data_IF_251252887480
#
_entry.id   IF_251252887480
#
_cell.length_a   1.000
_cell.length_b   1.000
_cell.length_c   1.000
_cell.angle_alpha   90.00
_cell.angle_beta   90.00
_cell.angle_gamma   90.00
#
_symmetry.space_group_name_H-M   'P 1'
#
loop_
_entity.id
_entity.type
_entity.pdbx_description
1 polymer ?
#
# COMPACT_ATOMS: atom_id res chain seq x y z
N UNK A 1 -52.69 30.53 -40.71
CA UNK A 1 -52.61 30.47 -39.62
C UNK A 1 -51.07 30.88 -38.78
N UNK A 2 -51.58 31.60 -37.58
CA UNK A 2 -49.98 32.97 -37.44
C UNK A 2 -49.61 32.09 -36.86
N UNK A 3 -48.16 32.85 -37.18
CA UNK A 3 -46.75 33.15 -36.26
C UNK A 3 -46.78 33.82 -34.82
N UNK A 4 -46.18 33.14 -33.87
CA UNK A 4 -46.27 33.90 -32.49
C UNK A 4 -44.35 33.46 -31.87
N UNK A 5 -43.64 34.38 -32.29
CA UNK A 5 -42.77 34.90 -31.57
C UNK A 5 -42.69 34.92 -30.36
N UNK A 6 -41.52 34.69 -29.42
CA UNK A 6 -41.47 35.23 -27.85
C UNK A 6 -39.96 35.53 -27.99
N UNK A 7 -39.38 37.07 -28.11
CA UNK A 7 -38.82 37.13 -27.19
C UNK A 7 -37.96 37.42 -25.56
N UNK A 8 -36.99 37.16 -25.19
CA UNK A 8 -36.91 37.69 -23.85
C UNK A 8 -35.48 38.14 -23.57
N UNK A 9 -35.70 40.09 -23.65
CA UNK A 9 -34.82 40.89 -22.75
C UNK A 9 -34.38 40.89 -21.42
N UNK A 10 -33.18 40.43 -21.32
CA UNK A 10 -32.90 40.67 -20.07
C UNK A 10 -31.91 41.54 -19.70
N UNK A 11 -31.78 42.66 -19.43
CA UNK A 11 -31.08 43.91 -19.25
C UNK A 11 -30.30 43.43 -18.09
N UNK A 12 -28.83 43.69 -17.91
CA UNK A 12 -27.94 43.84 -16.71
C UNK A 12 -27.92 45.08 -16.09
N UNK A 13 -28.24 45.71 -15.14
CA UNK A 13 -27.83 46.75 -14.45
C UNK A 13 -26.56 46.97 -13.71
N UNK A 14 -25.56 47.97 -14.11
CA UNK A 14 -24.97 48.55 -13.31
C UNK A 14 -24.79 49.09 -12.45
N UNK A 15 -24.79 48.41 -11.01
CA UNK A 15 -24.66 49.01 -10.02
C UNK A 15 -23.33 49.83 -9.47
N UNK A 16 -23.35 51.28 -9.11
CA UNK A 16 -21.68 51.88 -8.57
C UNK A 16 -21.60 51.21 -7.10
N UNK A 17 -20.40 51.05 -7.02
CA UNK A 17 -19.40 50.74 -5.97
C UNK A 17 -18.87 51.90 -5.59
N UNK A 18 -19.14 52.86 -4.86
CA UNK A 18 -18.69 53.98 -4.08
C UNK A 18 -17.31 53.91 -3.44
N UNK A 19 -15.88 54.54 -3.90
CA UNK A 19 -15.58 55.20 -2.92
C UNK A 19 -14.64 54.53 -1.44
N UNK A 20 -13.52 53.88 -1.58
CA UNK A 20 -12.68 54.07 -0.59
C UNK A 20 -10.75 54.35 -0.86
N UNK A 21 -10.42 55.58 -0.75
CA UNK A 21 -9.11 56.12 -1.23
C UNK A 21 -8.35 56.38 -0.26
N UNK A 22 -7.25 55.73 0.25
CA UNK A 22 -6.02 56.62 0.98
C UNK A 22 -5.48 54.97 1.61
N UNK A 23 -3.93 55.04 0.99
CA UNK A 23 -2.84 55.43 1.13
C UNK A 23 -2.31 54.58 0.10
N UNK A 24 -1.04 54.89 -0.80
CA UNK A 24 0.22 54.30 -1.29
C UNK A 24 1.20 54.40 -0.15
N UNK A 25 2.22 54.07 -0.06
CA UNK A 25 3.81 54.09 -0.82
C UNK A 25 3.88 52.93 -2.01
N UNK A 26 4.32 53.10 -3.13
CA UNK A 26 5.03 52.91 -3.82
C UNK A 26 6.34 51.90 -3.73
N UNK A 27 6.98 51.42 -5.64
CA UNK A 27 6.62 49.92 -5.80
C UNK A 27 8.28 49.28 -5.96
N UNK A 28 7.92 47.85 -6.18
CA UNK A 28 8.49 47.13 -6.21
C UNK A 28 8.52 45.33 -6.40
N UNK A 29 8.99 45.07 -7.51
CA UNK A 29 8.66 43.28 -7.45
C UNK A 29 7.29 43.03 -8.21
N UNK A 30 7.00 42.92 -9.05
CA UNK A 30 6.17 42.66 -10.25
C UNK A 30 6.92 41.69 -10.80
N UNK A 31 7.01 40.01 -9.93
CA UNK A 31 7.14 38.77 -10.49
C UNK A 31 5.95 38.41 -10.91
N UNK A 32 6.03 38.44 -12.24
CA UNK A 32 4.97 37.66 -13.17
C UNK A 32 5.17 35.48 -12.50
N UNK A 33 4.39 35.32 -12.27
CA UNK A 33 3.89 33.67 -12.44
C UNK A 33 3.23 33.62 -13.70
N UNK A 34 3.87 33.42 -14.25
CA UNK A 34 4.28 32.40 -15.56
C UNK A 34 4.55 31.02 -15.09
N UNK A 35 3.15 30.38 -14.85
CA UNK A 35 3.63 29.12 -14.59
C UNK A 35 3.55 28.48 -16.20
N UNK A 36 4.52 28.36 -16.14
CA UNK A 36 4.91 27.17 -17.59
C UNK A 36 4.33 25.25 -16.80
N UNK A 37 3.42 25.00 -17.33
CA UNK A 37 2.93 24.04 -16.95
C UNK A 37 3.51 22.97 -17.96
N UNK A 38 4.54 23.13 -18.64
CA UNK A 38 5.44 21.57 -19.25
C UNK A 38 4.98 20.57 -18.43
N UNK A 39 4.04 20.27 -19.09
CA UNK A 39 3.39 18.45 -19.33
C UNK A 39 4.67 18.39 -19.78
N UNK A 40 6.26 17.87 -19.30
CA UNK A 40 6.94 16.48 -19.96
C UNK A 40 6.10 15.60 -20.43
N UNK A 41 5.55 15.52 -21.78
CA UNK A 41 5.53 14.58 -22.22
C UNK A 41 6.85 14.11 -23.21
N UNK A 42 7.59 13.14 -22.21
CA UNK A 42 8.87 12.65 -22.92
C UNK A 42 8.24 11.87 -24.30
N UNK A 43 8.45 12.40 -25.27
CA UNK A 43 8.84 11.66 -26.58
C UNK A 43 9.63 10.95 -26.68
N UNK A 44 9.16 9.30 -25.63
CA UNK A 44 9.92 8.04 -26.16
C UNK A 44 9.87 7.04 -27.01
N UNK A 45 8.93 8.05 -28.49
CA UNK A 45 8.32 6.86 -29.16
C UNK A 45 9.40 7.14 -30.41
N UNK A 46 10.74 7.84 -30.68
CA UNK A 46 11.19 7.73 -31.65
C UNK A 46 12.27 7.27 -31.93
N UNK A 47 13.22 6.46 -30.58
CA UNK A 47 14.19 5.59 -30.40
C UNK A 47 13.93 4.47 -30.21
N UNK A 48 14.65 3.70 -31.81
CA UNK A 48 14.48 2.62 -32.03
C UNK A 48 15.65 1.46 -31.23
N UNK A 49 15.67 1.76 -29.88
CA UNK A 49 17.17 2.14 -29.15
C UNK A 49 16.84 0.63 -28.30
N UNK A 50 17.98 -0.32 -28.80
CA UNK A 50 18.69 -1.36 -27.71
C UNK A 50 18.47 -1.27 -26.40
N UNK A 51 17.69 -1.62 -26.10
CA UNK A 51 16.74 -2.27 -24.43
C UNK A 51 18.17 -2.27 -23.21
N UNK A 52 18.87 -3.39 -23.95
CA UNK A 52 20.39 -3.11 -23.32
C UNK A 52 20.82 -1.98 -22.45
N UNK A 53 20.97 -0.40 -22.84
CA UNK A 53 21.07 0.51 -22.11
C UNK A 53 20.23 0.41 -20.93
N UNK A 54 18.97 0.27 -20.85
CA UNK A 54 18.34 -0.05 -19.41
C UNK A 54 18.54 -1.15 -18.53
N UNK A 55 19.67 -2.04 -19.06
CA UNK A 55 19.40 -3.31 -17.86
C UNK A 55 20.74 -3.23 -17.28
N UNK A 56 21.51 -2.42 -17.57
CA UNK A 56 22.86 -2.16 -16.93
C UNK A 56 23.37 -0.96 -16.33
N UNK A 57 24.10 -0.91 -15.15
CA UNK A 57 24.40 -0.26 -14.42
C UNK A 57 25.58 0.80 -15.27
N UNK A 58 26.26 0.29 -15.84
CA UNK A 58 27.60 1.45 -16.90
C UNK A 58 26.75 1.92 -17.77
N UNK A 59 25.33 2.21 -18.21
CA UNK A 59 25.07 2.98 -18.96
C UNK A 59 24.68 4.33 -17.64
N UNK A 60 24.67 5.86 -18.33
CA UNK A 60 24.37 6.91 -17.48
C UNK A 60 22.86 7.10 -17.55
N UNK A 61 22.22 6.12 -17.85
CA UNK A 61 20.96 6.49 -18.56
C UNK A 61 19.61 6.62 -17.35
N UNK A 62 19.37 7.60 -17.38
CA UNK A 62 18.66 7.92 -15.52
C UNK A 62 17.05 7.15 -15.51
N UNK A 63 16.85 6.00 -16.79
CA UNK A 63 15.39 5.53 -16.72
C UNK A 63 15.54 3.69 -16.46
N UNK A 64 16.86 3.94 -15.48
CA UNK A 64 16.77 2.03 -15.95
C UNK A 64 15.43 1.22 -15.44
N UNK A 65 15.46 0.26 -15.38
CA UNK A 65 14.21 -0.52 -14.83
C UNK A 65 14.94 -1.59 -14.24
N UNK A 66 16.17 -1.33 -13.57
CA UNK A 66 16.93 -2.12 -12.22
C UNK A 66 17.57 -1.36 -11.80
N UNK A 67 18.14 -1.86 -10.33
CA UNK A 67 18.73 -1.38 -9.70
C UNK A 67 19.70 -1.58 -10.03
N UNK A 68 20.86 -0.50 -9.67
CA UNK A 68 22.04 -0.40 -9.25
C UNK A 68 23.09 -0.34 -7.44
N UNK A 69 21.96 -0.53 -7.04
CA UNK A 69 22.24 0.09 -5.14
C UNK A 69 22.71 -1.14 -4.62
N UNK A 70 23.78 -1.24 -3.78
CA UNK A 70 24.35 -1.74 -2.95
C UNK A 70 22.98 -3.19 -1.83
N UNK A 71 22.28 -2.95 -2.18
CA UNK A 71 20.93 -3.65 -1.47
C UNK A 71 19.78 -4.01 -2.65
N UNK A 72 20.16 -3.98 -4.26
CA UNK A 72 19.16 -4.32 -4.85
C UNK A 72 18.66 -6.29 -4.61
N UNK A 73 19.66 -6.58 -4.22
CA UNK A 73 19.32 -7.86 -4.28
C UNK A 73 17.95 -8.49 -3.22
N UNK A 74 17.98 -7.18 -2.04
CA UNK A 74 17.23 -7.72 -1.41
C UNK A 74 15.81 -7.14 -1.92
N UNK A 75 15.53 -6.79 -2.83
CA UNK A 75 14.38 -6.69 -3.49
C UNK A 75 14.40 -7.31 -4.80
N UNK A 76 15.44 -8.20 -5.25
CA UNK A 76 15.53 -9.41 -6.05
C UNK A 76 15.67 -8.23 -7.36
N UNK A 77 16.02 -6.99 -7.45
CA UNK A 77 15.55 -6.25 -8.67
C UNK A 77 16.63 -5.57 -9.29
N UNK A 78 18.02 -6.21 -8.93
CA UNK A 78 19.44 -6.35 -9.37
C UNK A 78 19.65 -6.06 -11.25
N UNK A 79 20.14 -5.43 -11.67
CA UNK A 79 20.68 -5.28 -13.03
C UNK A 79 21.79 -6.05 -13.26
N UNK A 80 21.98 -6.89 -14.70
CA UNK A 80 22.49 -7.77 -15.28
C UNK A 80 24.14 -7.63 -14.80
N UNK A 81 24.86 -6.53 -15.05
CA UNK A 81 25.63 -6.28 -14.53
C UNK A 81 26.37 -5.78 -13.04
N UNK A 82 25.05 -5.45 -12.07
CA UNK A 82 25.37 -4.84 -10.78
C UNK A 82 26.53 -5.85 -10.08
N UNK A 83 27.09 -5.55 -9.19
CA UNK A 83 28.03 -6.12 -8.43
C UNK A 83 27.75 -7.14 -7.35
N UNK A 84 26.21 -6.67 -7.49
CA UNK A 84 25.65 -7.70 -6.60
C UNK A 84 24.57 -8.64 -6.87
N UNK A 85 25.00 -8.67 -8.63
CA UNK A 85 24.13 -9.96 -8.96
C UNK A 85 23.93 -11.25 -7.98
N UNK A 86 25.34 -11.56 -7.78
CA UNK A 86 25.84 -13.26 -7.39
C UNK A 86 24.79 -12.99 -6.12
N UNK A 87 24.48 -12.12 -5.41
CA UNK A 87 24.02 -12.36 -4.26
C UNK A 87 22.19 -12.95 -4.16
N UNK A 88 21.80 -12.35 -5.47
CA UNK A 88 20.14 -12.85 -5.78
C UNK A 88 20.31 -14.47 -5.81
N UNK A 89 21.37 -15.10 -5.88
CA UNK A 89 21.10 -16.51 -6.18
C UNK A 89 20.88 -17.32 -4.84
N UNK A 90 21.87 -16.68 -3.44
CA UNK A 90 22.14 -17.30 -2.54
C UNK A 90 21.15 -16.66 -1.31
N UNK A 91 20.87 -15.60 -1.28
CA UNK A 91 20.17 -14.71 -0.74
C UNK A 91 18.46 -14.58 -0.74
N UNK A 92 17.62 -15.13 0.55
CA UNK A 92 16.49 -15.15 0.47
C UNK A 92 15.73 -13.56 0.17
N UNK A 93 14.96 -13.56 -1.08
CA UNK A 93 14.12 -12.30 -1.42
C UNK A 93 13.16 -12.05 0.37
N UNK A 94 13.62 -10.67 0.79
CA UNK A 94 13.15 -10.38 2.18
C UNK A 94 11.87 -8.83 1.66
N UNK A 95 11.48 -8.75 0.35
CA UNK A 95 10.88 -7.82 0.15
C UNK A 95 10.08 -8.25 -0.93
N UNK A 96 8.48 -7.87 -0.56
CA UNK A 96 7.61 -8.29 -1.88
C UNK A 96 7.06 -7.16 -2.65
N UNK A 97 6.75 -7.43 -3.56
CA UNK A 97 6.03 -5.95 -4.62
C UNK A 97 4.67 -6.42 -4.43
N UNK A 98 4.18 -5.43 -3.17
CA UNK A 98 2.79 -5.51 -3.00
C UNK A 98 2.23 -4.34 -3.76
N UNK A 99 1.29 -4.71 -4.21
CA UNK A 99 -0.04 -3.58 -4.96
C UNK A 99 -1.34 -4.34 -4.43
N UNK A 100 -1.99 -3.20 -4.44
CA UNK A 100 -3.42 -3.39 -4.67
C UNK A 100 -3.53 -2.66 -5.69
N UNK A 101 -4.51 -2.82 -6.51
CA UNK A 101 -5.15 -2.64 -8.09
C UNK A 101 -5.52 -1.24 -8.38
N UNK A 102 -5.18 -0.46 -7.15
CA UNK A 102 -5.24 1.31 -6.79
C UNK A 102 -4.52 2.21 -6.11
N UNK A 103 -3.09 1.06 -5.27
CA UNK A 103 -2.19 1.53 -4.69
C UNK A 103 -0.80 1.83 -5.71
N UNK A 104 -0.04 3.01 -5.69
CA UNK A 104 1.07 3.25 -6.40
C UNK A 104 1.46 1.64 -5.73
N UNK A 105 2.45 0.75 -6.46
CA UNK A 105 2.78 -0.63 -5.91
C UNK A 105 4.38 -0.26 -5.46
N UNK A 106 4.87 -0.79 -3.89
CA UNK A 106 5.59 -0.48 -3.30
C UNK A 106 6.66 -2.15 -2.83
N UNK A 107 7.88 -2.03 -2.62
CA UNK A 107 8.15 -2.98 -1.86
C UNK A 107 8.12 -3.06 -0.11
N UNK A 108 7.13 -3.99 -0.05
CA UNK A 108 7.38 -3.86 0.97
C UNK A 108 8.32 -5.56 1.80
N UNK A 109 8.57 -5.44 3.23
CA UNK A 109 9.56 -6.43 3.64
C UNK A 109 8.79 -7.38 4.37
N UNK A 110 8.66 -9.01 3.96
CA UNK A 110 7.72 -9.40 4.22
C UNK A 110 8.83 -11.08 5.06
N UNK A 111 9.28 -10.70 5.75
CA UNK A 111 10.55 -11.69 6.38
C UNK A 111 10.72 -10.81 8.02
N UNK A 112 11.21 -11.37 8.91
CA UNK A 112 11.41 -11.17 10.46
C UNK A 112 12.98 -10.96 10.54
N UNK A 113 13.74 -10.25 11.29
CA UNK A 113 14.92 -10.11 11.44
C UNK A 113 15.03 -11.56 11.90
N UNK A 114 16.59 -12.41 12.14
CA UNK A 114 16.95 -13.58 12.40
C UNK A 114 17.13 -12.77 14.29
N UNK A 115 17.70 -12.40 13.94
CA UNK A 115 18.37 -11.53 15.30
C UNK A 115 16.63 -11.02 16.17
N UNK A 116 15.64 -11.27 15.95
CA UNK A 116 14.37 -10.92 16.84
C UNK A 116 14.00 -11.80 18.01
N UNK A 117 13.97 -11.35 18.80
CA UNK A 117 13.53 -12.06 19.90
C UNK A 117 12.67 -11.80 20.74
N UNK A 118 11.69 -11.59 19.85
CA UNK A 118 10.20 -11.14 20.57
C UNK A 118 9.58 -12.45 20.52
N UNK A 119 8.30 -12.51 20.95
CA UNK A 119 7.11 -13.85 20.92
C UNK A 119 7.01 -14.25 18.73
N UNK A 120 7.20 -15.26 18.91
CA UNK A 120 6.95 -16.05 17.46
C UNK A 120 6.22 -15.63 16.79
N UNK A 121 4.81 -15.45 17.55
CA UNK A 121 3.24 -15.13 16.62
C UNK A 121 3.45 -14.17 15.91
N UNK A 122 4.65 -12.70 16.20
CA UNK A 122 4.87 -11.86 15.33
C UNK A 122 5.37 -12.20 13.95
N UNK A 123 6.85 -13.40 14.18
CA UNK A 123 6.95 -14.30 12.77
C UNK A 123 6.01 -14.67 12.17
N UNK A 124 5.07 -15.36 12.77
CA UNK A 124 3.98 -16.20 12.17
C UNK A 124 3.30 -15.55 11.41
N UNK A 125 2.40 -14.57 11.75
CA UNK A 125 1.60 -13.30 10.87
C UNK A 125 2.46 -12.85 9.97
N UNK A 126 3.48 -12.44 10.34
CA UNK A 126 4.44 -11.69 9.08
C UNK A 126 4.15 -12.67 8.39
N UNK A 127 4.64 -13.82 8.28
CA UNK A 127 5.58 -14.96 6.76
C UNK A 127 4.01 -15.12 6.09
N UNK A 128 2.55 -15.65 7.30
CA UNK A 128 1.89 -16.51 6.86
C UNK A 128 0.50 -15.32 6.54
N UNK A 129 0.97 -14.35 6.81
CA UNK A 129 0.02 -13.00 6.60
C UNK A 129 -1.37 -13.58 5.94
N UNK A 130 -1.86 -13.66 6.80
CA UNK A 130 -3.42 -14.31 7.16
C UNK A 130 -4.20 -13.24 6.44
N UNK A 131 -3.74 -13.94 4.67
CA UNK A 131 -4.86 -13.85 3.59
C UNK A 131 -6.36 -13.34 3.99
N UNK A 132 -6.76 -13.38 5.02
CA UNK A 132 -7.86 -12.80 5.61
C UNK A 132 -8.32 -11.19 4.91
N UNK A 133 -8.78 -11.88 3.94
CA UNK A 133 -9.37 -10.48 3.15
C UNK A 133 -10.36 -9.78 4.00
N UNK A 134 -10.66 -10.16 4.83
CA UNK A 134 -11.62 -9.51 5.80
C UNK A 134 -10.99 -8.78 7.69
N UNK A 135 -9.77 -8.78 7.20
CA UNK A 135 -8.95 -8.12 8.16
C UNK A 135 -8.28 -7.07 7.55
N UNK A 136 -8.83 -6.15 7.16
CA UNK A 136 -8.21 -4.40 6.47
C UNK A 136 -6.73 -4.03 7.40
N UNK A 137 -6.79 -4.32 9.09
CA UNK A 137 -5.85 -3.36 9.79
C UNK A 137 -4.92 -4.38 9.97
N UNK A 138 -4.95 -5.94 10.05
CA UNK A 138 -3.92 -6.94 10.47
C UNK A 138 -3.16 -7.20 9.04
N UNK A 139 -3.53 -6.68 8.03
CA UNK A 139 -2.76 -6.63 6.06
C UNK A 139 -3.06 -5.56 6.12
N UNK A 140 -2.81 -4.37 6.82
CA UNK A 140 -2.43 -2.79 6.50
C UNK A 140 -1.16 -2.75 6.51
N UNK A 141 -0.48 -2.46 5.27
CA UNK A 141 1.12 -1.76 5.47
C UNK A 141 1.61 -0.69 5.84
N UNK A 142 2.59 -0.40 6.81
CA UNK A 142 3.18 0.07 7.43
C UNK A 142 4.81 0.69 7.08
N UNK A 143 4.70 1.90 7.28
CA UNK A 143 6.45 2.35 7.12
C UNK A 143 6.85 2.61 7.97
N UNK A 144 8.01 2.79 7.85
CA UNK A 144 8.97 3.36 9.61
C UNK A 144 9.39 4.35 8.76
N UNK A 145 8.73 5.77 9.43
CA UNK A 145 9.32 7.15 9.21
C UNK A 145 10.81 7.47 9.18
N UNK A 146 11.75 6.52 9.88
CA UNK A 146 12.96 6.91 10.00
C UNK A 146 13.61 5.70 9.54
N UNK A 147 13.71 4.97 9.00
CA UNK A 147 14.67 4.43 7.86
C UNK A 147 13.60 3.76 6.52
N UNK A 148 12.57 4.03 6.09
CA UNK A 148 11.82 4.70 4.95
C UNK A 148 11.38 3.26 4.73
N UNK A 149 11.53 1.86 5.05
CA UNK A 149 10.87 0.80 5.38
C UNK A 149 9.62 0.42 5.48
N UNK A 150 8.96 -0.05 4.40
CA UNK A 150 7.79 -0.62 4.40
C UNK A 150 7.56 -2.20 4.65
N UNK A 151 6.96 -2.37 5.39
CA UNK A 151 6.63 -3.62 6.08
C UNK A 151 5.45 -4.13 5.18
N UNK A 152 4.87 -4.95 5.48
CA UNK A 152 3.61 -5.73 5.28
C UNK A 152 2.93 -5.82 6.25
N UNK A 153 3.01 -6.52 7.21
CA UNK A 153 2.18 -5.02 7.99
C UNK A 153 2.94 -4.53 9.60
N UNK A 154 2.31 -4.03 10.71
CA UNK A 154 2.76 -4.27 12.00
C UNK A 154 3.42 -5.25 12.22
N UNK A 155 3.45 -6.33 12.28
CA UNK A 155 4.23 -7.58 12.69
C UNK A 155 5.42 -7.51 12.38
N UNK A 156 5.40 -7.39 10.99
CA UNK A 156 6.66 -7.55 10.13
C UNK A 156 7.67 -6.43 10.79
N UNK A 157 7.04 -5.56 10.87
CA UNK A 157 7.81 -4.09 11.37
C UNK A 157 8.42 -4.38 12.38
N UNK A 158 7.41 -5.54 14.02
CA UNK A 158 7.74 -5.12 15.40
C UNK A 158 8.98 -6.69 15.34
N UNK A 159 8.56 -7.61 14.26
CA UNK A 159 9.69 -8.58 14.09
C UNK A 159 11.19 -7.99 12.75
N UNK A 160 11.33 -7.00 12.95
CA UNK A 160 12.39 -6.07 12.63
C UNK A 160 13.06 -5.21 13.16
N UNK A 161 12.34 -5.40 14.99
CA UNK A 161 12.80 -4.34 15.89
C UNK A 161 12.50 -3.22 15.34
N UNK A 162 11.41 -2.58 14.60
CA UNK A 162 11.14 -1.13 14.34
C UNK A 162 10.29 -0.65 15.57
N UNK A 163 10.36 0.11 16.34
CA UNK A 163 9.83 1.51 16.91
C UNK A 163 8.43 2.00 16.88
N UNK A 164 7.69 0.99 17.32
CA UNK A 164 5.86 1.91 16.96
C UNK A 164 5.74 3.21 16.95
N UNK A 165 6.38 3.81 17.74
CA UNK A 165 6.26 5.30 17.68
C UNK A 165 7.05 5.74 15.95
N UNK A 166 8.18 5.26 15.35
CA UNK A 166 8.57 5.81 14.17
C UNK A 166 7.65 5.14 13.20
N UNK A 167 6.58 4.50 13.38
CA UNK A 167 5.55 3.40 11.99
C UNK A 167 4.54 4.17 11.88
N UNK A 168 4.15 4.45 10.47
CA UNK A 168 3.04 5.13 10.32
C UNK A 168 2.38 3.96 9.45
N UNK A 169 1.04 3.90 9.65
CA UNK A 169 -0.17 3.12 8.61
C UNK A 169 -0.55 3.62 7.54
N UNK A 170 -0.20 2.74 6.61
CA UNK A 170 -1.24 3.25 5.70
C UNK A 170 -2.63 3.72 5.51
N UNK A 171 -2.92 4.98 4.59
CA UNK A 171 -4.58 4.61 4.96
C UNK A 171 -5.51 3.91 4.00
N UNK A 172 -6.57 4.06 4.84
CA UNK A 172 -7.18 3.31 3.88
C UNK A 172 -8.36 4.28 3.07
N UNK A 173 -8.88 3.83 1.92
CA UNK A 173 -9.69 4.18 0.81
C UNK A 173 -10.65 3.39 0.42
N UNK A 174 -11.90 3.97 1.08
CA UNK A 174 -13.26 3.57 0.91
C UNK A 174 -13.77 4.12 -0.18
N UNK A 175 -14.24 3.60 -1.35
CA UNK A 175 -15.27 4.59 -2.39
C UNK A 175 -16.22 3.39 -2.19
N UNK A 176 -16.94 3.64 -2.37
CA UNK A 176 -18.67 3.08 -2.75
C UNK A 176 -19.11 3.88 -3.99
N UNK A 177 -20.25 3.66 -4.73
CA UNK A 177 -21.08 4.00 -5.46
C UNK A 177 -21.75 4.98 -4.63
N UNK A 178 -22.26 6.33 -4.92
CA UNK A 178 -22.98 7.07 -4.39
C UNK A 178 -24.79 6.88 -4.50
N UNK A 179 -24.42 6.74 -5.51
CA UNK A 179 -26.07 6.07 -5.45
C UNK A 179 -26.26 4.17 -5.71
N UNK A 180 -27.14 3.99 -5.23
CA UNK A 180 -28.10 2.38 -5.83
C UNK A 180 -29.56 2.28 -5.74
N UNK A 181 -29.94 2.59 -6.99
CA UNK A 181 -31.31 2.85 -7.19
C UNK A 181 -31.78 3.50 -6.58
N UNK A 182 -32.42 3.56 -5.75
CA UNK A 182 -33.13 4.95 -4.58
C UNK A 182 -32.62 5.60 -3.69
N UNK A 183 -30.91 4.56 -2.99
CA UNK A 183 -30.57 4.84 -1.79
C UNK A 183 -29.26 5.37 -2.28
N UNK A 184 -28.86 7.02 -1.72
CA UNK A 184 -28.00 7.68 -2.07
C UNK A 184 -26.96 7.53 0.09
N UNK A 185 -26.08 6.89 -0.75
CA UNK A 185 -25.02 6.98 0.69
C UNK A 185 -24.01 8.34 0.83
N UNK A 186 -24.16 8.40 2.16
CA UNK A 186 -23.45 9.83 2.63
C UNK A 186 -22.32 9.06 3.51
N UNK A 187 -20.97 9.69 3.49
CA UNK A 187 -19.49 8.84 4.00
C UNK A 187 -19.79 8.23 5.73
N UNK A 188 -21.30 8.98 6.49
CA UNK A 188 -21.29 8.15 7.89
C UNK A 188 -22.10 7.09 7.62
N UNK A 189 -23.03 7.11 6.57
CA UNK A 189 -23.39 5.41 5.95
C UNK A 189 -22.58 4.94 5.82
N UNK A 190 -21.98 4.53 5.15
CA UNK A 190 -20.26 4.08 4.43
C UNK A 190 -19.84 3.63 6.10
N UNK A 191 -19.15 4.85 6.64
CA UNK A 191 -18.50 4.42 8.01
C UNK A 191 -19.63 3.68 9.23
N UNK A 192 -20.72 3.31 9.08
CA UNK A 192 -21.15 2.62 10.07
C UNK A 192 -21.62 1.44 9.45
N UNK A 193 -22.01 1.22 7.85
CA UNK A 193 -22.59 -0.12 7.56
C UNK A 193 -21.26 -0.53 6.50
N UNK A 194 -19.99 -0.34 6.49
CA UNK A 194 -19.24 -1.00 5.73
C UNK A 194 -18.69 -2.48 6.24
N UNK A 195 -19.05 -3.52 5.84
CA UNK A 195 -19.12 -4.92 6.13
C UNK A 195 -18.65 -5.91 4.62
N UNK A 196 -18.08 -7.09 5.54
CA UNK A 196 -16.98 -7.67 4.97
C UNK A 196 -18.19 -8.98 4.03
N UNK A 197 -18.52 -9.15 2.82
CA UNK A 197 -19.41 -10.56 2.29
C UNK A 197 -18.53 -11.72 2.44
N UNK A 198 -18.33 -13.09 2.97
CA UNK A 198 -17.71 -13.75 3.19
C UNK A 198 -18.30 -14.89 1.63
N UNK A 199 -19.58 -14.51 1.05
CA UNK A 199 -19.51 -15.48 0.02
C UNK A 199 -19.15 -14.89 -1.47
N UNK A 200 -18.86 -13.71 -1.45
CA UNK A 200 -18.16 -12.75 -2.72
C UNK A 200 -17.32 -12.44 -2.40
N UNK A 201 -16.45 -12.65 -0.95
CA UNK A 201 -14.95 -11.82 -0.46
C UNK A 201 -14.81 -11.00 -0.95
N UNK A 202 -16.12 -10.08 -0.82
CA UNK A 202 -15.83 -8.71 -1.06
C UNK A 202 -15.99 -7.35 -0.05
N UNK A 203 -15.52 -6.44 0.55
CA UNK A 203 -16.01 -4.77 1.13
C UNK A 203 -17.16 -4.81 0.13
N UNK A 204 -18.41 -4.36 1.11
CA UNK A 204 -19.41 -3.76 0.42
C UNK A 204 -20.50 -3.11 1.66
N UNK A 205 -21.60 -2.53 1.22
CA UNK A 205 -22.40 -2.47 1.40
C UNK A 205 -23.78 -2.92 1.91
N UNK A 206 -24.63 -3.29 2.54
CA UNK A 206 -25.37 -4.48 2.67
C UNK A 206 -26.75 -3.73 2.36
N UNK A 207 -27.65 -3.68 1.50
CA UNK A 207 -28.86 -2.92 1.31
C UNK A 207 -30.15 -3.56 1.43
N UNK A 208 -31.45 -3.23 1.27
CA UNK A 208 -31.93 -4.11 1.66
C UNK A 208 -32.78 -4.69 0.06
N UNK A 209 -32.15 -4.56 -1.03
CA UNK A 209 -32.22 -5.47 -2.53
C UNK A 209 -30.94 -5.84 -2.58
N UNK A 210 -30.38 -6.21 -1.74
CA UNK A 210 -28.54 -6.77 -2.27
C UNK A 210 -27.53 -6.19 -1.84
N UNK A 211 -26.26 -6.53 -2.07
CA UNK A 211 -24.43 -5.60 -1.70
C UNK A 211 -24.14 -5.51 -3.28
N UNK A 212 -23.98 -3.84 -2.43
CA UNK A 212 -23.09 -2.77 -3.36
C UNK A 212 -21.95 -2.65 -2.76
N UNK A 213 -20.86 -3.49 -3.56
CA UNK A 213 -19.31 -3.69 -3.82
C UNK A 213 -18.88 -2.10 -3.69
N UNK A 214 -17.89 -2.04 -2.52
CA UNK A 214 -17.26 -0.76 -2.79
C UNK A 214 -15.60 -1.68 -2.69
N UNK A 215 -15.04 -0.38 -3.24
CA UNK A 215 -13.79 -0.51 -3.34
C UNK A 215 -12.54 -0.31 -2.28
N UNK A 216 -11.74 -0.90 -2.18
CA UNK A 216 -10.46 -0.60 -0.53
C UNK A 216 -9.25 -0.43 -1.47
N UNK A 217 -9.21 1.14 -1.23
CA UNK A 217 -7.71 1.43 -1.90
C UNK A 217 -6.40 1.57 -0.60
N UNK A 218 -5.00 1.64 -0.79
CA UNK A 218 -4.62 1.74 0.53
C UNK A 218 -3.38 3.17 -0.86
N UNK A 219 -3.38 4.42 1.04
CA UNK A 219 -2.24 4.85 0.52
C UNK A 219 -1.34 5.16 1.33
N UNK A 220 -0.06 5.12 0.38
CA UNK A 220 1.54 5.65 1.89
C UNK A 220 1.01 6.84 2.36
N UNK A 221 1.40 7.42 3.49
CA UNK A 221 1.64 8.09 4.29
C UNK A 221 2.47 9.47 3.62
N UNK A 222 1.88 10.79 3.45
CA UNK A 222 1.96 11.63 2.50
C UNK A 222 3.29 12.20 2.83
N UNK A 223 4.42 12.27 3.68
CA UNK A 223 5.27 12.59 3.95
C UNK A 223 6.94 11.53 3.57
N UNK A 224 6.12 10.71 2.85
CA UNK A 224 6.80 9.18 2.52
C UNK A 224 6.94 9.25 0.76
N UNK A 225 5.89 10.57 0.31
CA UNK A 225 5.61 9.85 -1.13
C UNK A 225 6.87 10.53 -2.05
N UNK A 226 7.50 9.79 -2.82
CA UNK A 226 8.94 9.91 -3.70
C UNK A 226 10.00 9.22 -2.39
N UNK A 227 9.77 8.63 -1.40
CA UNK A 227 10.83 8.44 -0.58
C UNK A 227 10.74 6.98 -0.58
N UNK A 228 9.52 5.76 -1.54
CA UNK A 228 9.79 4.66 -0.93
C UNK A 228 10.44 4.50 -2.27
N UNK A 229 10.66 2.49 -1.86
CA UNK A 229 10.95 1.58 -2.98
C UNK A 229 9.78 1.31 -3.57
N UNK A 230 9.63 1.84 -4.75
CA UNK A 230 8.50 1.31 -5.93
C UNK A 230 8.61 0.26 -6.62
N UNK A 231 7.96 -0.38 -6.66
CA UNK A 231 8.34 -1.73 -7.61
C UNK A 231 7.69 -2.10 -8.90
N UNK A 232 7.78 -3.07 -9.74
CA UNK A 232 6.63 -3.38 -10.64
C UNK A 232 5.81 -4.73 -10.51
N UNK A 233 4.47 -4.78 -10.16
CA UNK A 233 3.74 -5.58 -10.15
C UNK A 233 3.20 -6.41 -11.15
N UNK A 234 2.66 -7.92 -10.72
CA UNK A 234 2.51 -8.49 -11.50
C UNK A 234 3.35 -9.11 -12.97
N UNK A 235 4.62 -8.97 -12.75
CA UNK A 235 5.56 -9.53 -13.30
C UNK A 235 5.68 -10.76 -13.88
N UNK A 236 5.31 -11.09 -14.85
CA UNK A 236 6.20 -12.66 -15.63
C UNK A 236 7.22 -13.03 -15.02
N UNK A 237 7.51 -13.78 -14.17
CA UNK A 237 9.00 -13.65 -13.84
C UNK A 237 10.19 -15.47 -12.99
N UNK A 238 8.78 -16.24 -13.82
CA UNK A 238 9.43 -17.29 -13.88
C UNK A 238 8.85 -18.12 -15.70
N UNK A 239 9.35 -18.88 -15.57
CA UNK A 239 8.93 -20.30 -16.66
C UNK A 239 7.89 -21.00 -16.41
N UNK A 240 7.37 -21.68 -17.33
CA UNK A 240 6.55 -22.75 -17.31
C UNK A 240 7.00 -23.76 -16.99
N UNK A 241 6.26 -24.80 -16.01
CA UNK A 241 7.20 -26.17 -15.40
C UNK A 241 7.66 -26.76 -16.66
N UNK A 242 8.40 -27.62 -16.80
CA UNK A 242 9.33 -28.28 -18.18
C UNK A 242 9.55 -27.82 -19.03
N UNK A 243 9.56 -26.26 -18.97
CA UNK A 243 10.85 -25.50 -20.21
C UNK A 243 11.98 -26.18 -20.03
N UNK A 244 12.64 -26.43 -21.28
CA UNK A 244 13.91 -27.06 -21.69
C UNK A 244 15.18 -27.00 -21.61
N UNK A 245 15.06 -25.47 -21.78
CA UNK A 245 16.37 -24.77 -21.95
C UNK A 245 16.69 -24.03 -21.08
N UNK A 246 18.01 -24.57 -19.98
CA UNK A 246 18.12 -24.43 -18.96
C UNK A 246 18.84 -23.00 -18.82
N UNK A 247 19.44 -22.44 -19.81
CA UNK A 247 20.51 -20.98 -20.16
C UNK A 247 19.34 -19.93 -20.15
N UNK A 248 18.06 -20.15 -20.62
CA UNK A 248 17.39 -18.93 -20.64
C UNK A 248 16.34 -18.92 -19.44
N UNK A 249 16.47 -20.34 -18.65
CA UNK A 249 15.49 -20.39 -16.94
C UNK A 249 16.66 -20.04 -15.99
N UNK A 250 17.88 -19.95 -16.32
CA UNK A 250 18.59 -19.46 -14.77
C UNK A 250 18.10 -18.21 -15.34
N UNK A 251 19.18 -17.36 -16.85
CA UNK A 251 18.51 -16.03 -17.31
C UNK A 251 17.87 -15.16 -16.79
N UNK A 252 16.44 -16.17 -16.73
CA UNK A 252 15.03 -15.52 -16.25
C UNK A 252 15.19 -15.45 -14.88
N UNK A 253 15.59 -16.01 -14.11
CA UNK A 253 15.89 -15.94 -12.62
C UNK A 253 16.65 -15.04 -12.10
N UNK A 254 17.54 -14.73 -12.77
CA UNK A 254 19.09 -14.19 -12.22
C UNK A 254 18.95 -12.61 -12.33
N UNK A 255 18.28 -11.68 -13.16
CA UNK A 255 18.35 -10.52 -13.19
C UNK A 255 17.01 -9.95 -13.22
N UNK A 256 16.72 -8.24 -12.99
CA UNK A 256 15.74 -7.67 -13.08
C UNK A 256 16.06 -6.54 -14.79
N UNK A 257 14.84 -6.31 -15.30
CA UNK A 257 15.32 -5.80 -16.59
C UNK A 257 13.78 -5.63 -17.69
N UNK A 258 12.99 -4.77 -16.77
CA UNK A 258 11.27 -5.29 -17.11
C UNK A 258 11.27 -5.22 -18.70
N UNK A 259 10.32 -5.86 -18.96
CA UNK A 259 9.95 -5.37 -20.77
C UNK A 259 8.30 -5.31 -20.35
N UNK A 260 7.88 -4.97 -21.44
CA UNK A 260 6.82 -4.87 -21.86
C UNK A 260 6.22 -5.78 -23.14
N UNK A 261 5.16 -6.55 -23.39
CA UNK A 261 4.83 -7.06 -24.64
C UNK A 261 4.22 -6.04 -25.06
N UNK A 262 4.56 -5.39 -27.13
CA UNK A 262 3.60 -4.53 -27.37
C UNK A 262 2.40 -4.88 -27.65
N UNK A 263 1.19 -4.00 -27.81
CA UNK A 263 -0.06 -3.86 -27.31
C UNK A 263 -1.19 -4.84 -26.21
N UNK A 264 -0.25 -4.99 -25.45
CA UNK A 264 -0.92 -5.98 -23.81
C UNK A 264 -0.22 -5.03 -23.02
N UNK A 265 -0.93 -5.71 -21.84
CA UNK A 265 -0.72 -5.42 -20.20
C UNK A 265 0.21 -6.03 -19.89
N UNK A 266 0.93 -6.75 -20.79
CA UNK A 266 1.81 -8.08 -20.35
C UNK A 266 2.99 -7.40 -20.10
N UNK A 267 3.77 -7.42 -18.75
CA UNK A 267 5.11 -7.08 -18.25
C UNK A 267 5.88 -8.51 -17.72
N UNK A 268 7.27 -8.66 -18.38
CA UNK A 268 7.52 -9.39 -18.14
C UNK A 268 9.45 -8.91 -17.23
N UNK A 269 9.56 -9.88 -16.33
CA UNK A 269 10.70 -9.57 -14.95
C UNK A 269 12.25 -9.59 -16.18
N UNK A 270 11.98 -10.12 -17.03
CA UNK A 270 13.51 -9.59 -17.95
C UNK A 270 13.48 -10.02 -19.41
N UNK A 271 13.78 -10.19 -20.51
CA UNK A 271 13.57 -10.52 -21.69
C UNK A 271 13.39 -11.88 -22.07
N UNK A 272 14.41 -12.59 -20.74
CA UNK A 272 14.43 -14.35 -20.99
C UNK A 272 12.68 -14.93 -20.43
N UNK A 273 12.61 -14.38 -19.34
CA UNK A 273 11.37 -14.77 -18.67
C UNK A 273 10.12 -14.61 -20.25
N UNK A 274 10.21 -13.28 -20.48
CA UNK A 274 9.48 -13.56 -21.69
C UNK A 274 9.56 -14.11 -22.71
N UNK A 275 10.71 -14.29 -23.18
CA UNK A 275 11.32 -15.53 -24.69
C UNK A 275 10.79 -17.48 -24.10
N UNK A 276 11.12 -17.47 -22.56
CA UNK A 276 10.47 -18.79 -21.87
C UNK A 276 9.45 -19.02 -22.08
N UNK A 277 7.89 -17.35 -22.10
CA UNK A 277 6.80 -17.52 -22.05
C UNK A 277 6.27 -17.47 -23.49
N UNK A 278 7.25 -17.68 -24.35
CA UNK A 278 6.69 -17.34 -26.07
C UNK A 278 6.88 -16.03 -26.58
N UNK A 279 6.88 -15.28 -25.93
CA UNK A 279 7.00 -14.03 -26.45
C UNK A 279 8.49 -13.48 -27.17
N UNK A 280 8.48 -12.83 -28.46
CA UNK A 280 9.68 -12.94 -29.11
C UNK A 280 9.95 -11.41 -28.78
N UNK A 281 11.31 -11.33 -29.07
CA UNK A 281 12.28 -9.87 -28.72
C UNK A 281 11.87 -8.63 -29.38
N UNK A 282 11.11 -9.38 -30.54
CA UNK A 282 10.56 -7.95 -31.33
C UNK A 282 9.24 -7.44 -30.96
N UNK A 283 8.77 -8.38 -30.23
CA UNK A 283 7.41 -8.37 -29.63
C UNK A 283 7.35 -7.53 -28.06
N UNK A 284 8.76 -6.57 -27.78
CA UNK A 284 8.69 -6.22 -26.90
C UNK A 284 9.29 -4.62 -26.81
N UNK A 285 8.66 -3.80 -25.90
CA UNK A 285 9.37 -2.74 -25.56
C UNK A 285 9.77 -2.31 -24.12
N UNK A 286 10.61 -1.24 -24.28
CA UNK A 286 11.68 -0.85 -23.23
C UNK A 286 10.40 -0.03 -22.84
N UNK A 287 9.55 -0.03 -21.98
CA UNK A 287 8.79 0.66 -21.44
C UNK A 287 8.75 0.82 -19.71
N UNK A 288 9.87 1.84 -19.05
CA UNK A 288 9.48 2.09 -17.83
C UNK A 288 7.70 2.60 -17.39
N UNK A 289 7.48 1.90 -16.23
CA UNK A 289 6.12 1.96 -15.64
C UNK A 289 5.91 3.49 -15.67
N UNK A 290 5.53 3.93 -16.46
CA UNK A 290 4.95 4.61 -15.72
C UNK A 290 3.70 4.96 -15.23
N UNK A 291 3.84 4.59 -13.73
CA UNK A 291 2.33 4.47 -12.41
C UNK A 291 1.81 5.61 -12.83
N UNK A 292 1.24 5.97 -13.89
CA UNK A 292 -0.13 6.65 -13.80
C UNK A 292 -0.32 6.55 -12.60
N UNK A 293 -1.35 7.54 -11.81
CA UNK A 293 -1.98 6.68 -10.73
C UNK A 293 -2.87 5.99 -11.13
N UNK A 294 -3.37 5.03 -10.92
CA UNK A 294 -4.64 4.39 -11.93
C UNK A 294 -6.04 5.45 -11.77
N UNK A 295 -6.41 5.31 -12.83
CA UNK A 295 -7.09 6.24 -13.06
C UNK A 295 -8.29 5.71 -11.76
N UNK A 296 -8.89 6.29 -10.79
CA UNK A 296 -9.56 6.23 -9.93
C UNK A 296 -10.58 5.81 -11.17
N UNK A 297 -11.91 4.46 -10.77
CA UNK A 297 -13.37 4.65 -11.53
C UNK A 297 -13.36 6.13 -10.94
N UNK A 298 -13.60 6.80 -12.96
CA UNK A 298 -14.08 8.32 -12.46
C UNK A 298 -15.73 8.19 -12.94
N UNK A 299 -15.81 7.40 -12.15
CA UNK A 299 -17.38 8.01 -11.86
C UNK A 299 -17.33 9.00 -11.21
N UNK A 300 -18.40 9.85 -11.73
CA UNK A 300 -19.04 11.39 -11.09
C UNK A 300 -19.28 11.00 -9.44
N UNK A 301 -20.41 9.71 -9.42
CA UNK A 301 -21.00 8.86 -8.75
C UNK A 301 -20.00 7.93 -7.31
N UNK A 302 -19.30 8.68 -6.85
CA UNK A 302 -18.63 7.87 -5.83
C UNK A 302 -18.54 8.66 -4.53
N UNK A 303 -18.93 7.92 -3.58
CA UNK A 303 -18.62 8.23 -1.69
C UNK A 303 -16.84 7.97 -1.77
N UNK A 304 -16.30 8.89 -1.29
CA UNK A 304 -15.26 8.21 -0.47
C UNK A 304 -14.98 8.76 0.36
N UNK A 305 -14.16 8.10 1.38
CA UNK A 305 -14.38 7.67 2.77
C UNK A 305 -12.87 7.77 3.30
N UNK A 306 -11.80 8.41 3.88
CA UNK A 306 -10.58 8.30 4.37
C UNK A 306 -10.50 7.97 5.80
N UNK A 307 -10.03 6.84 5.56
CA UNK A 307 -9.65 5.92 7.08
C UNK A 307 -8.37 5.93 7.29
N UNK A 308 -7.70 7.46 7.89
CA UNK A 308 -6.29 7.85 8.17
C UNK A 308 -6.03 7.01 9.59
N UNK A 309 -5.02 6.29 9.98
CA UNK A 309 -4.32 5.70 11.10
C UNK A 309 -4.30 7.02 11.93
N UNK A 310 -3.56 8.51 11.61
CA UNK A 310 -3.37 9.50 12.40
C UNK A 310 -4.48 9.79 13.13
N UNK A 311 -5.75 10.07 12.75
CA UNK A 311 -7.09 10.26 13.34
C UNK A 311 -7.25 9.52 14.49
N UNK A 312 -7.43 8.24 14.14
CA UNK A 312 -7.85 6.95 15.50
C UNK A 312 -7.08 6.26 16.30
N UNK A 313 -6.19 6.46 16.43
CA UNK A 313 -4.66 6.48 17.22
C UNK A 313 -4.55 7.88 17.81
N UNK A 314 -5.15 8.91 17.64
CA UNK A 314 -4.93 9.87 18.88
C UNK A 314 -6.18 9.77 20.04
N UNK A 315 -5.16 10.15 20.79
CA UNK A 315 -6.18 9.65 21.88
C UNK A 315 -7.15 11.16 22.45
N UNK A 316 -7.09 11.82 21.47
CA UNK A 316 -7.95 13.02 21.06
C UNK A 316 -9.39 13.04 20.37
N UNK A 317 -8.85 11.55 19.88
CA UNK A 317 -10.33 11.25 18.80
C UNK A 317 -11.69 11.18 19.73
N UNK A 318 -12.89 11.47 18.61
CA UNK A 318 -14.22 11.00 19.67
C UNK A 318 -14.77 9.99 20.74
N UNK A 319 -14.84 9.68 21.80
CA UNK A 319 -15.36 9.11 22.36
C UNK A 319 -15.60 7.43 22.15
N UNK A 320 -16.29 7.65 21.03
CA UNK A 320 -16.87 6.71 19.95
C UNK A 320 -15.53 5.33 19.87
N UNK A 321 -14.07 6.60 19.97
CA UNK A 321 -13.07 5.58 19.32
C UNK A 321 -11.36 5.76 20.48
N UNK A 322 -12.48 5.60 21.59
CA UNK A 322 -11.30 5.35 22.38
C UNK A 322 -11.41 3.92 23.19
N UNK A 323 -9.99 3.30 23.03
CA UNK A 323 -9.98 2.03 23.60
C UNK A 323 -8.71 1.83 25.17
N UNK A 324 -9.13 0.86 25.52
CA UNK A 324 -8.47 0.79 26.73
C UNK A 324 -7.04 0.18 26.73
N UNK A 325 -6.03 1.10 27.09
CA UNK A 325 -4.67 1.02 27.67
C UNK A 325 -3.71 0.10 26.19
N UNK A 326 -3.79 0.41 25.31
CA UNK A 326 -2.62 0.35 24.42
C UNK A 326 -3.33 -0.88 23.01
N UNK A 327 -4.92 -1.04 23.45
CA UNK A 327 -5.61 -1.43 22.35
C UNK A 327 -5.81 -0.26 21.05
N UNK A 328 -6.12 -0.67 19.93
CA UNK A 328 -6.41 0.27 18.84
C UNK A 328 -7.85 0.01 18.26
N UNK A 329 -8.59 0.59 18.07
CA UNK A 329 -9.95 0.99 17.73
C UNK A 329 -10.07 0.45 15.75
N UNK A 330 -10.59 -0.70 16.27
CA UNK A 330 -10.87 -0.95 14.63
C UNK A 330 -11.99 -0.80 14.32
N UNK A 331 -12.34 0.36 13.50
CA UNK A 331 -13.71 0.77 12.18
C UNK A 331 -14.19 -0.27 11.90
N UNK A 332 -13.41 -1.20 10.84
CA UNK A 332 -14.08 -2.04 10.22
C UNK A 332 -14.93 -3.32 11.13
N UNK A 333 -14.66 -3.53 11.59
CA UNK A 333 -15.00 -4.66 12.66
C UNK A 333 -15.51 -4.00 14.18
N UNK A 334 -15.63 -2.75 14.10
CA UNK A 334 -16.39 -1.94 15.50
C UNK A 334 -15.87 -2.63 16.94
N UNK A 335 -14.39 -2.94 17.12
CA UNK A 335 -13.91 -3.82 18.23
C UNK A 335 -12.68 -2.51 18.35
N UNK A 336 -12.29 -2.81 19.52
CA UNK A 336 -11.04 -2.28 19.99
C UNK A 336 -9.86 -3.65 19.82
N UNK A 337 -8.88 -3.70 19.17
CA UNK A 337 -8.22 -4.75 19.06
C UNK A 337 -7.06 -4.92 19.91
N UNK A 338 -6.75 -5.81 20.71
CA UNK A 338 -5.44 -6.05 21.33
C UNK A 338 -4.41 -5.97 20.41
N UNK A 339 -3.53 -5.31 20.14
CA UNK A 339 -2.35 -5.55 19.22
C UNK A 339 -0.88 -6.09 20.60
N UNK A 340 0.03 -6.64 19.81
CA UNK A 340 0.54 -7.48 21.12
C UNK A 340 1.35 -6.28 22.42
N UNK A 341 1.51 -4.92 22.12
CA UNK A 341 2.16 -3.94 23.00
C UNK A 341 1.25 -3.91 24.12
N UNK A 342 -0.15 -4.63 24.01
CA UNK A 342 -0.59 -4.59 25.35
C UNK A 342 -0.34 -5.75 26.06
N UNK A 343 -0.18 -6.70 25.64
CA UNK A 343 0.94 -7.92 26.25
C UNK A 343 2.40 -7.82 26.54
N UNK A 344 3.00 -6.98 26.14
CA UNK A 344 4.22 -6.36 26.35
C UNK A 344 4.14 -5.41 27.49
N UNK A 345 3.27 -4.81 27.36
CA UNK A 345 2.83 -3.88 28.61
C UNK A 345 2.56 -4.47 29.93
N UNK A 346 1.79 -5.22 29.71
CA UNK A 346 1.26 -6.02 30.56
C UNK A 346 2.17 -6.97 31.56
N UNK A 347 3.12 -7.29 30.71
CA UNK A 347 4.24 -8.11 31.12
C UNK A 347 5.52 -7.07 31.54
N UNK A 348 5.53 -6.16 30.77
CA UNK A 348 6.45 -5.23 31.51
C UNK A 348 5.98 -5.22 32.65
N UNK A 349 4.65 -4.47 33.33
CA UNK A 349 4.42 -3.89 34.26
C UNK A 349 3.94 -5.29 35.47
N UNK A 350 3.75 -6.38 35.22
CA UNK A 350 4.11 -7.67 36.01
C UNK A 350 5.51 -8.07 36.85
N UNK A 351 6.62 -8.32 35.50
CA UNK A 351 8.21 -8.10 35.94
C UNK A 351 8.57 -6.96 36.57
N UNK A 352 8.46 -5.44 36.54
CA UNK A 352 8.65 -4.36 37.65
C UNK A 352 7.82 -4.15 38.76
N UNK A 353 6.75 -4.74 38.85
CA UNK A 353 6.12 -5.08 40.53
C UNK A 353 6.27 -6.29 41.21
N UNK A 354 7.16 -7.49 40.35
CA UNK A 354 7.74 -8.47 41.20
C UNK A 354 8.77 -8.55 41.39
N UNK A 355 9.55 -7.68 41.87
CA UNK A 355 10.66 -7.42 42.17
C UNK A 355 10.78 -7.49 44.13
N UNK A 356 9.40 -7.75 44.61
CA UNK A 356 9.40 -8.01 46.17
C UNK A 356 8.50 -9.42 46.26
N UNK A 357 8.50 -10.10 44.92
CA UNK A 357 8.13 -11.19 45.33
C UNK A 357 8.88 -12.76 44.89
N UNK A 358 9.36 -13.27 46.18
CA UNK A 358 10.17 -14.22 46.06
C UNK A 358 9.00 -15.35 45.63
N UNK A 359 9.37 -16.04 44.26
CA UNK A 359 8.61 -16.99 43.76
C UNK A 359 9.39 -18.02 44.55
N UNK A 360 8.44 -18.83 45.51
CA UNK A 360 8.41 -20.19 45.83
C UNK A 360 7.21 -21.05 44.98
N UNK A 361 8.15 -22.26 44.67
CA UNK A 361 7.68 -23.10 43.70
C UNK A 361 5.92 -23.04 43.65
N UNK A 362 5.37 -22.88 44.06
CA UNK A 362 4.07 -23.39 44.52
C UNK A 362 3.22 -22.73 43.39
N UNK A 363 3.70 -21.67 42.70
CA UNK A 363 2.80 -20.91 41.10
C UNK A 363 2.61 -21.92 40.22
N UNK A 364 3.63 -22.61 39.95
CA UNK A 364 3.80 -23.99 38.84
C UNK A 364 2.21 -25.01 38.94
N UNK A 365 1.55 -25.02 40.11
CA UNK A 365 0.47 -25.87 40.64
C UNK A 365 -0.98 -25.31 39.99
N UNK A 366 -0.97 -24.20 40.17
CA UNK A 366 -2.23 -23.12 40.10
C UNK A 366 -2.26 -23.05 38.48
N UNK A 367 -1.16 -22.78 37.76
CA UNK A 367 -1.10 -22.34 36.07
C UNK A 367 -1.45 -23.88 35.46
N UNK A 368 -1.04 -24.97 35.82
CA UNK A 368 -1.30 -26.31 35.19
C UNK A 368 -3.06 -26.64 35.70
N UNK A 369 -3.53 -26.22 37.01
CA UNK A 369 -4.77 -26.36 37.00
C UNK A 369 -5.67 -26.04 36.27
N UNK A 370 -5.67 -24.27 35.56
CA UNK A 370 -6.32 -23.57 34.70
C UNK A 370 -6.63 -24.12 33.62
N UNK A 371 -5.13 -24.82 33.08
CA UNK A 371 -5.25 -25.18 31.50
C UNK A 371 -6.06 -26.90 31.01
N UNK A 372 -6.11 -27.64 32.74
CA UNK A 372 -6.83 -28.67 32.26
C UNK A 372 -8.37 -28.61 32.47
N UNK A 373 -8.89 -26.83 32.91
CA UNK A 373 -10.63 -26.69 32.68
C UNK A 373 -11.31 -26.34 31.49
N UNK A 374 -10.07 -25.49 30.24
CA UNK A 374 -10.16 -25.45 29.23
C UNK A 374 -10.18 -26.49 28.35
N UNK A 375 -9.71 -27.69 28.45
CA UNK A 375 -9.59 -28.99 27.23
C UNK A 375 -10.71 -29.47 27.39
N UNK A 376 -11.75 -29.69 28.34
CA UNK A 376 -12.92 -30.22 28.21
C UNK A 376 -14.48 -29.82 27.95
N UNK A 377 -14.26 -28.47 27.46
CA UNK A 377 -15.66 -28.00 26.96
C UNK A 377 -15.75 -27.72 25.34
N UNK A 378 -15.71 -29.10 24.77
CA UNK A 378 -16.18 -29.15 23.31
C UNK A 378 -15.82 -30.70 22.87
N UNK A 379 -16.30 -31.75 22.87
CA UNK A 379 -16.66 -32.92 22.35
C UNK A 379 -18.08 -32.89 23.23
N UNK A 380 -19.14 -32.85 22.48
CA UNK A 380 -20.38 -33.02 22.45
C UNK A 380 -21.18 -32.64 21.78
#
# INVERSE_FOLDING_TARGET
MTLGDSKFLGYFQLGSLGKYLKMLPSPAILLTFLFIGNAYSSDTSERGEDCTAFDRCKSGDLFRTCSCDSDCYKYAACCSDSDKYDLMASEKVQFVCHTDRSSTPVYAKKSCSDSYSGHDSHRQICYEAISDKADILGNLLVTSTKTKITYWNQDCAICNNEKIKDLKHWAVHVACPSNHVDVTFHKSYIEDHLTYDLDHEEWGLKVQDGFVVCTIAFYQPSRMVGKLNYCAPNLVSKCPEGYSDDEILAKCLSYHAERKQKDTDLYFRNPHCALCNGVQENELECVGRNYSPLNYAKGKDLVKVVFDSGEWLDRNASEKYKCSNGNMYDPFQNRCREFPESILRELNYTLYHSDGLQLTTNAFVLAASVLMVFCNKHYF
#
